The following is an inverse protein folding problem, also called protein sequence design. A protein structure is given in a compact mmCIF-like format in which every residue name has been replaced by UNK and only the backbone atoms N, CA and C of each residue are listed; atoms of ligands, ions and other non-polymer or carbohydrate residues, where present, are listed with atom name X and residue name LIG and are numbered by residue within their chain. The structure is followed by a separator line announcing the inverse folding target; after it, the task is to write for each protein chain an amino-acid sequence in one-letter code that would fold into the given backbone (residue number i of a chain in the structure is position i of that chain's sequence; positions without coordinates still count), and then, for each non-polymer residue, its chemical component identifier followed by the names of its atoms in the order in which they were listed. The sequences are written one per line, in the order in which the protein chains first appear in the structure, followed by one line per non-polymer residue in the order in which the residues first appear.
data_IF_424199137858
#
_entry.id   IF_424199137858
#
_cell.length_a   1.000
_cell.length_b   1.000
_cell.length_c   1.000
_cell.angle_alpha   90.00
_cell.angle_beta   90.00
_cell.angle_gamma   90.00
#
_symmetry.space_group_name_H-M   'P 1'
#
loop_
_entity.id
_entity.type
_entity.pdbx_description
1 polymer ?
#
# COMPACT_ATOMS: atom_id res chain seq x y z
N UNK A 1 -1.70 19.91 -11.67
CA UNK A 1 -3.01 19.09 -11.12
C UNK A 1 -4.19 19.40 -11.44
N UNK A 2 -4.94 18.86 -12.04
CA UNK A 2 -6.37 19.67 -12.89
C UNK A 2 -7.42 19.20 -11.49
N UNK A 3 -7.35 18.17 -10.85
CA UNK A 3 -8.13 17.71 -9.71
C UNK A 3 -7.65 17.79 -8.50
N UNK A 4 -7.67 18.78 -7.57
CA UNK A 4 -7.82 18.73 -5.84
C UNK A 4 -7.43 17.15 -5.47
N UNK A 5 -6.52 16.50 -4.90
CA UNK A 5 -7.11 15.35 -4.21
C UNK A 5 -6.00 15.17 -3.27
N UNK A 6 -6.06 14.26 -1.90
CA UNK A 6 -5.78 13.52 -1.18
C UNK A 6 -5.65 12.00 -0.64
N UNK A 7 -4.73 11.57 0.04
CA UNK A 7 -4.58 10.33 -0.12
C UNK A 7 -4.99 9.12 -1.36
N UNK A 8 -4.23 9.92 -2.46
CA UNK A 8 -4.22 9.12 -3.69
C UNK A 8 -3.22 8.24 -3.73
N UNK A 9 -2.28 7.76 -4.57
CA UNK A 9 -1.66 7.22 -4.78
C UNK A 9 -0.75 7.68 -6.23
N UNK A 10 0.54 7.67 -6.39
CA UNK A 10 1.70 8.23 -7.21
C UNK A 10 2.52 6.85 -7.68
N UNK A 11 2.45 6.94 -8.64
CA UNK A 11 3.32 5.79 -9.49
C UNK A 11 4.26 6.14 -10.61
N UNK A 12 5.26 5.46 -10.86
CA UNK A 12 5.89 6.05 -12.06
C UNK A 12 5.70 4.86 -13.28
N UNK A 13 5.58 5.54 -14.10
CA UNK A 13 4.99 4.29 -15.29
C UNK A 13 6.87 4.00 -15.91
N UNK A 14 6.52 3.20 -17.07
CA UNK A 14 7.69 2.92 -17.57
C UNK A 14 8.13 4.17 -18.97
N UNK A 15 7.12 4.93 -19.06
CA UNK A 15 7.31 5.86 -20.35
C UNK A 15 7.59 7.03 -19.49
N UNK A 16 8.07 7.43 -18.20
CA UNK A 16 8.83 7.92 -17.03
C UNK A 16 7.69 9.32 -16.58
N UNK A 17 6.17 9.14 -17.28
CA UNK A 17 4.79 10.01 -16.58
C UNK A 17 4.94 9.40 -15.00
N UNK A 18 4.09 10.27 -14.40
CA UNK A 18 3.57 10.10 -13.04
C UNK A 18 1.96 9.50 -13.14
N UNK A 19 1.57 8.07 -13.03
CA UNK A 19 0.30 8.10 -13.05
C UNK A 19 -0.54 8.44 -11.19
N UNK A 20 -1.33 9.23 -11.21
CA UNK A 20 -1.99 9.92 -10.14
C UNK A 20 -2.98 9.69 -10.11
N UNK A 21 -3.50 8.77 -9.42
CA UNK A 21 -5.13 7.93 -9.22
C UNK A 21 -5.66 7.69 -7.95
N UNK A 22 -7.24 7.92 -7.92
CA UNK A 22 -8.02 8.00 -6.99
C UNK A 22 -8.04 9.39 -6.10
N UNK A 23 -8.12 8.84 -5.03
CA UNK A 23 -8.02 9.61 -3.74
C UNK A 23 -9.27 10.61 -3.36
N UNK A 24 -9.33 11.62 -2.41
CA UNK A 24 -10.41 12.30 -1.60
C UNK A 24 -10.57 13.71 -1.93
N UNK A 25 -11.12 14.56 -2.79
CA UNK A 25 -10.95 15.91 -2.94
C UNK A 25 -11.72 16.92 -2.38
N UNK A 26 -11.86 16.54 -0.52
CA UNK A 26 -12.25 17.70 -0.22
C UNK A 26 -14.35 17.10 -0.04
N UNK A 27 -15.04 17.16 -1.16
CA UNK A 27 -16.38 16.39 -1.48
C UNK A 27 -16.58 14.91 -1.42
N UNK A 28 -16.15 14.38 -2.75
CA UNK A 28 -16.22 13.35 -3.50
C UNK A 28 -14.76 12.21 -3.11
N UNK A 29 -14.94 10.54 -3.32
CA UNK A 29 -13.81 10.08 -3.02
C UNK A 29 -13.95 9.61 -4.78
N UNK A 30 -12.87 9.88 -5.02
CA UNK A 30 -12.09 9.92 -7.05
C UNK A 30 -11.64 8.92 -7.30
N UNK A 31 -12.84 8.51 -8.66
CA UNK A 31 -12.46 7.17 -9.53
C UNK A 31 -11.31 8.12 -10.46
N UNK A 32 -11.09 8.73 -10.35
CA UNK A 32 -10.47 9.40 -12.05
C UNK A 32 -8.90 9.61 -11.81
N UNK A 33 -8.14 9.52 -13.03
CA UNK A 33 -6.47 9.60 -12.90
C UNK A 33 -6.09 10.60 -14.21
N UNK A 34 -4.75 10.67 -13.64
CA UNK A 34 -3.78 12.12 -14.17
C UNK A 34 -2.52 11.71 -14.28
N UNK A 35 -2.21 11.93 -15.57
CA UNK A 35 -0.76 12.07 -15.74
C UNK A 35 -0.19 13.33 -15.59
N UNK A 36 1.06 13.13 -14.97
CA UNK A 36 2.28 14.04 -14.83
C UNK A 36 3.20 13.67 -15.89
N UNK A 37 3.67 15.05 -16.69
CA UNK A 37 5.18 14.83 -16.98
C UNK A 37 5.94 15.41 -17.04
N UNK A 38 6.70 15.45 -16.12
CA UNK A 38 8.01 15.87 -15.44
C UNK A 38 8.81 16.88 -16.30
N UNK A 39 8.81 16.29 -17.45
CA UNK A 39 9.90 17.03 -18.79
C UNK A 39 9.22 18.11 -19.20
N UNK A 40 7.99 18.48 -19.12
CA UNK A 40 7.18 19.68 -19.32
C UNK A 40 5.99 20.36 -18.31
N UNK A 41 5.95 19.66 -16.92
CA UNK A 41 5.50 20.14 -15.93
C UNK A 41 3.89 20.10 -16.10
N UNK A 42 3.34 19.25 -17.57
CA UNK A 42 2.11 19.44 -18.00
C UNK A 42 0.77 18.16 -16.75
N UNK A 43 -0.24 18.50 -16.92
CA UNK A 43 -1.27 17.43 -16.68
C UNK A 43 -2.17 17.18 -17.67
N UNK A 44 -2.01 15.79 -17.75
CA UNK A 44 -3.38 15.17 -18.90
C UNK A 44 -4.40 14.42 -18.26
N UNK A 45 -5.73 14.15 -18.20
CA UNK A 45 -6.13 13.18 -17.86
C UNK A 45 -6.38 11.51 -18.56
N UNK A 46 -6.66 10.79 -18.15
CA UNK A 46 -6.49 9.74 -18.52
C UNK A 46 -8.13 8.68 -18.02
N UNK A 47 -7.90 7.76 -18.53
CA UNK A 47 -9.28 6.61 -18.31
C UNK A 47 -9.59 6.91 -16.41
N UNK A 48 -10.40 6.35 -16.58
CA UNK A 48 -10.82 6.45 -15.03
C UNK A 48 -10.97 4.94 -14.84
N UNK A 49 -11.36 4.38 -12.94
CA UNK A 49 -11.39 3.37 -12.86
C UNK A 49 -12.88 3.11 -12.63
N UNK A 50 -13.21 1.98 -12.68
CA UNK A 50 -14.84 1.51 -12.35
C UNK A 50 -15.17 1.74 -10.77
N UNK A 51 -14.09 1.68 -9.84
CA UNK A 51 -14.40 2.17 -8.75
C UNK A 51 -13.81 3.41 -8.23
N UNK A 52 -14.45 4.25 -7.74
CA UNK A 52 -13.45 5.75 -6.72
C UNK A 52 -12.65 4.60 -5.24
N UNK A 53 -12.02 4.92 -5.28
CA UNK A 53 -10.83 4.75 -3.62
C UNK A 53 -9.91 5.78 -3.67
N UNK A 54 -10.00 5.57 -2.31
CA UNK A 54 -8.57 6.40 -0.72
C UNK A 54 -7.79 5.54 -0.28
N UNK A 55 -6.95 5.77 0.31
CA UNK A 55 -6.03 4.87 0.50
C UNK A 55 -5.49 3.56 0.00
N UNK A 56 -5.98 2.80 -0.94
CA UNK A 56 -5.64 1.98 -1.61
C UNK A 56 -4.10 2.31 -2.43
N UNK A 57 -3.62 0.73 -2.37
CA UNK A 57 -2.26 0.77 -3.05
C UNK A 57 -1.84 0.79 -4.62
N UNK A 58 -1.02 0.99 -5.18
CA UNK A 58 -0.45 1.25 -6.69
C UNK A 58 0.45 0.68 -6.65
N UNK A 59 0.99 -0.03 -7.70
CA UNK A 59 2.77 -0.62 -7.88
C UNK A 59 2.57 -1.10 -9.57
N UNK A 60 3.48 -0.41 -10.26
CA UNK A 60 4.04 -0.96 -11.59
C UNK A 60 4.61 -2.49 -11.43
N UNK A 61 4.10 -3.22 -12.15
CA UNK A 61 4.16 -4.71 -12.67
C UNK A 61 5.17 -4.53 -13.60
N UNK A 62 5.53 -5.78 -13.75
CA UNK A 62 6.44 -6.31 -14.53
C UNK A 62 6.12 -6.04 -16.09
N UNK A 63 5.07 -6.28 -16.32
CA UNK A 63 4.81 -5.80 -17.54
C UNK A 63 4.44 -4.42 -18.00
N UNK A 64 4.71 -3.53 -16.86
CA UNK A 64 4.52 -2.19 -17.06
C UNK A 64 3.34 -1.36 -17.04
N UNK A 65 2.03 -2.59 -16.44
CA UNK A 65 0.37 -2.50 -15.94
C UNK A 65 0.51 -1.57 -14.35
N UNK A 66 -0.02 -1.46 -14.14
CA UNK A 66 -0.12 -0.56 -12.89
C UNK A 66 -1.47 -1.16 -12.02
N UNK A 67 -1.32 -2.31 -10.99
CA UNK A 67 -2.13 -2.85 -10.72
C UNK A 67 -2.25 -1.31 -8.76
N UNK A 68 -3.35 -1.44 -9.20
CA UNK A 68 -4.13 -0.87 -8.01
C UNK A 68 -5.47 -1.67 -6.99
N UNK A 69 -5.07 -1.57 -5.68
CA UNK A 69 -6.16 -2.50 -5.06
C UNK A 69 -6.39 -1.82 -3.59
N UNK A 70 -7.18 -2.20 -3.13
CA UNK A 70 -8.39 -2.05 -1.64
C UNK A 70 -8.33 -0.69 -1.77
N UNK A 71 -8.51 -0.12 -0.47
CA UNK A 71 -8.87 1.58 -0.11
C UNK A 71 -10.12 1.45 0.10
N UNK A 72 -11.07 2.63 0.30
CA UNK A 72 -12.27 2.95 0.21
C UNK A 72 -12.90 4.02 -0.40
N UNK A 73 -14.33 3.50 -0.80
CA UNK A 73 -14.82 4.32 -1.22
C UNK A 73 -16.26 5.47 -1.04
N UNK A 74 -15.77 5.47 0.05
CA UNK A 74 -17.16 6.56 0.75
C UNK A 74 -17.97 5.50 1.57
N UNK A 75 -19.03 5.61 2.19
CA UNK A 75 -19.99 5.11 2.70
C UNK A 75 -19.85 4.25 3.50
N UNK A 76 -18.91 4.02 4.36
CA UNK A 76 -18.51 2.92 5.54
C UNK A 76 -17.76 1.87 4.71
N UNK A 77 -17.36 1.55 3.29
CA UNK A 77 -17.35 0.63 2.55
C UNK A 77 -15.59 0.42 2.43
N UNK A 78 -15.26 -0.56 2.61
CA UNK A 78 -13.61 -1.09 2.19
C UNK A 78 -14.14 -1.81 0.72
N UNK A 79 -12.68 -1.74 0.42
CA UNK A 79 -12.57 -2.22 -0.89
C UNK A 79 -11.92 -3.37 -0.68
N UNK A 80 -12.12 -4.83 -1.25
CA UNK A 80 -11.06 -5.96 -1.91
C UNK A 80 -10.92 -6.01 -2.90
N UNK A 81 -11.53 -4.76 -4.32
CA UNK A 81 -11.44 -4.81 -5.28
C UNK A 81 -10.36 -4.43 -5.85
N UNK A 82 -9.85 -5.03 -7.31
CA UNK A 82 -8.65 -4.55 -7.67
C UNK A 82 -8.38 -4.02 -9.07
N UNK A 83 -7.91 -3.31 -9.31
CA UNK A 83 -8.11 -2.68 -11.26
C UNK A 83 -6.50 -2.80 -11.77
N UNK A 84 -6.64 -3.16 -12.80
CA UNK A 84 -5.12 -2.63 -13.62
C UNK A 84 -5.39 -1.19 -14.92
N UNK A 85 -4.44 -0.76 -14.76
CA UNK A 85 -4.13 0.93 -15.53
C UNK A 85 -3.07 0.06 -16.30
N UNK A 86 -3.60 0.21 -17.76
CA UNK A 86 -2.75 0.21 -19.08
C UNK A 86 -2.09 1.08 -19.89
N UNK A 87 -1.22 1.74 -19.47
CA UNK A 87 0.17 2.63 -20.10
C UNK A 87 -0.62 3.19 -21.69
N UNK A 88 -0.41 2.10 -22.14
CA UNK A 88 -0.27 1.89 -23.48
C UNK A 88 -1.49 2.43 -24.14
N UNK A 89 -2.67 2.00 -23.69
CA UNK A 89 -3.97 2.62 -24.01
C UNK A 89 -5.02 3.67 -23.26
N UNK A 90 -4.31 4.12 -21.93
CA UNK A 90 -4.76 5.31 -20.88
C UNK A 90 -6.11 3.87 -20.11
N UNK A 91 -6.14 2.95 -20.61
CA UNK A 91 -7.64 2.07 -19.90
C UNK A 91 -7.28 1.51 -18.67
N UNK A 92 -8.07 1.23 -17.75
CA UNK A 92 -8.60 0.29 -16.80
C UNK A 92 -8.92 -0.66 -16.94
N UNK A 93 -8.90 -1.96 -16.47
CA UNK A 93 -9.90 -3.50 -16.49
C UNK A 93 -9.90 -3.69 -14.87
N UNK A 94 -10.67 -4.12 -14.71
CA UNK A 94 -11.15 -5.57 -13.49
C UNK A 94 -10.06 -6.63 -13.15
N UNK A 95 -9.84 -6.80 -12.38
CA UNK A 95 -8.67 -8.36 -12.31
C UNK A 95 -9.71 -9.02 -10.83
N UNK A 96 -8.94 -9.86 -10.61
CA UNK A 96 -9.44 -10.28 -8.90
C UNK A 96 -9.18 -9.73 -7.71
N UNK A 97 -10.26 -9.99 -6.79
CA UNK A 97 -10.08 -9.44 -5.41
C UNK A 97 -9.69 -10.27 -4.34
N UNK A 98 -9.42 -9.31 -3.37
CA UNK A 98 -8.44 -9.77 -2.26
C UNK A 98 -10.15 -10.67 -1.55
N UNK A 99 -10.03 -11.81 -0.62
CA UNK A 99 -10.38 -12.50 0.75
C UNK A 99 -11.32 -11.07 0.93
N UNK A 100 -10.36 -9.96 1.79
CA UNK A 100 -10.52 -9.18 2.88
C UNK A 100 -10.48 -7.51 2.24
N UNK A 101 -11.86 -6.63 2.34
CA UNK A 101 -11.89 -5.44 2.31
C UNK A 101 -11.19 -4.78 3.07
N UNK A 102 -9.76 -4.17 2.79
CA UNK A 102 -8.83 -2.87 3.31
C UNK A 102 -8.75 -1.90 3.01
N UNK A 103 -8.38 -0.63 3.62
CA UNK A 103 -7.84 0.11 3.45
C UNK A 103 -7.01 0.57 4.95
N UNK A 104 -5.90 1.30 4.45
CA UNK A 104 -4.41 1.08 5.51
C UNK A 104 -3.95 0.22 5.37
N UNK A 105 -3.53 -0.52 4.46
CA UNK A 105 -2.64 -2.15 4.38
C UNK A 105 -1.50 -1.54 3.76
N UNK A 106 -0.51 -1.91 3.81
CA UNK A 106 0.80 -2.46 3.20
C UNK A 106 0.88 -2.99 2.01
N UNK A 107 1.98 -2.80 0.79
CA UNK A 107 1.92 -3.70 -0.01
C UNK A 107 3.24 -3.56 -0.71
N UNK A 108 3.56 -5.02 -1.19
CA UNK A 108 5.44 -5.23 -1.40
C UNK A 108 5.18 -6.08 -2.25
N UNK A 109 6.16 -5.30 -3.96
CA UNK A 109 6.28 -6.58 -4.70
C UNK A 109 7.34 -7.31 -4.19
N UNK A 110 7.46 -8.32 -4.83
CA UNK A 110 7.98 -9.38 -4.35
C UNK A 110 8.99 -9.90 -5.50
N UNK A 111 10.55 -10.66 -4.58
CA UNK A 111 11.37 -10.67 -6.04
C UNK A 111 10.65 -12.04 -7.31
N UNK A 112 9.80 -13.01 -6.75
CA UNK A 112 9.29 -14.06 -7.83
C UNK A 112 8.26 -12.97 -9.07
N UNK A 113 7.92 -11.59 -8.35
CA UNK A 113 6.95 -10.40 -9.31
C UNK A 113 5.32 -10.57 -8.24
N UNK A 114 5.46 -11.67 -7.44
CA UNK A 114 3.79 -11.48 -7.18
C UNK A 114 3.85 -9.94 -6.12
N UNK A 115 2.52 -9.61 -5.81
CA UNK A 115 2.63 -8.32 -4.83
C UNK A 115 1.83 -8.76 -3.43
N UNK A 116 2.40 -9.03 -2.58
CA UNK A 116 2.02 -9.21 -1.01
C UNK A 116 1.06 -7.90 -0.66
N UNK A 117 0.32 -7.86 0.13
CA UNK A 117 -0.77 -7.02 0.71
C UNK A 117 -0.76 -7.40 2.13
N UNK A 118 -0.68 -6.44 2.88
CA UNK A 118 -0.93 -6.75 4.24
C UNK A 118 -1.70 -5.81 5.53
N UNK A 119 -2.27 -6.50 6.44
CA UNK A 119 -2.93 -5.78 7.42
C UNK A 119 -3.85 -5.00 6.87
N UNK A 120 -4.27 -3.99 7.40
CA UNK A 120 -5.23 -2.88 7.59
C UNK A 120 -6.53 -3.11 7.99
N UNK A 121 -7.63 -2.24 7.25
CA UNK A 121 -9.05 -2.29 8.11
C UNK A 121 -9.59 -1.97 9.62
N UNK A 122 -10.40 -1.51 9.67
CA UNK A 122 -11.20 -0.73 11.13
C UNK A 122 -12.39 -0.15 11.08
N UNK A 123 -13.22 -1.27 10.58
CA UNK A 123 -13.85 -2.98 11.22
C UNK A 123 -14.30 -3.61 10.14
N UNK A 124 -15.12 -4.78 10.28
CA UNK A 124 -15.62 -5.61 11.44
C UNK A 124 -14.97 -7.26 10.99
N UNK A 125 -13.68 -7.04 11.17
CA UNK A 125 -12.32 -8.06 11.66
C UNK A 125 -11.59 -7.61 11.15
N UNK A 126 -10.63 -6.68 11.86
CA UNK A 126 -9.46 -6.48 11.14
C UNK A 126 -8.35 -7.57 10.35
N UNK A 127 -8.03 -7.66 9.43
CA UNK A 127 -7.42 -8.87 8.84
C UNK A 127 -6.52 -8.79 9.25
N UNK A 128 -6.01 -9.90 10.15
CA UNK A 128 -4.27 -10.23 10.55
C UNK A 128 -3.95 -10.72 9.26
N UNK A 129 -4.47 -11.11 8.35
CA UNK A 129 -4.38 -12.08 6.84
C UNK A 129 -3.07 -11.09 6.15
N UNK A 130 -2.30 -11.69 5.37
CA UNK A 130 -1.95 -10.56 4.13
C UNK A 130 -2.72 -11.80 3.31
N UNK A 131 -2.44 -11.30 1.62
CA UNK A 131 -2.93 -12.38 0.56
C UNK A 131 -1.64 -11.52 -0.25
N UNK A 132 -1.18 -12.79 -1.44
CA UNK A 132 -0.68 -12.57 -2.48
C UNK A 132 -1.25 -12.32 -3.89
N UNK A 133 -1.26 -11.35 -4.84
CA UNK A 133 -1.58 -11.05 -5.73
C UNK A 133 -0.64 -11.49 -6.98
N UNK A 134 -0.74 -12.44 -8.00
CA UNK A 134 -0.09 -13.15 -8.95
C UNK A 134 -0.66 -12.57 -10.74
N UNK A 135 0.53 -11.05 -11.01
CA UNK A 135 0.22 -10.45 -11.93
C UNK A 135 -0.47 -11.56 -13.37
N UNK A 136 0.21 -12.95 -13.12
CA UNK A 136 -0.17 -13.41 -14.58
C UNK A 136 -1.05 -14.23 -14.61
N UNK A 137 -2.11 -14.36 -13.62
CA UNK A 137 -3.21 -14.98 -13.48
C UNK A 137 -4.33 -14.01 -13.04
N UNK A 138 -4.31 -12.79 -12.69
CA UNK A 138 -4.87 -11.84 -11.82
C UNK A 138 -5.77 -12.34 -10.71
N UNK A 139 -5.20 -13.18 -10.30
CA UNK A 139 -5.62 -14.14 -8.91
C UNK A 139 -5.42 -13.56 -7.73
N UNK A 140 -5.64 -13.91 -6.42
CA UNK A 140 -5.65 -13.51 -5.31
C UNK A 140 -5.20 -14.84 -4.70
N UNK A 141 -4.53 -14.85 -3.06
CA UNK A 141 -4.18 -16.43 -2.90
C UNK A 141 -3.81 -15.18 -1.18
N UNK A 142 -4.11 -16.49 -0.14
CA UNK A 142 -3.94 -16.25 1.38
C UNK A 142 -1.93 -16.26 1.85
N UNK A 143 -1.82 -15.29 2.23
CA UNK A 143 0.23 -15.39 2.16
C UNK A 143 0.21 -15.29 3.83
N UNK A 144 -0.74 -16.20 4.58
CA UNK A 144 -0.61 -16.25 5.87
C UNK A 144 -0.76 -15.49 6.62
N UNK A 145 -1.03 -15.37 8.43
CA UNK A 145 -1.42 -14.13 9.10
C UNK A 145 0.05 -13.98 9.75
N UNK A 146 -0.49 -12.29 9.86
CA UNK A 146 0.16 -11.75 10.55
C UNK A 146 0.03 -12.13 12.36
N UNK A 147 0.82 -12.05 13.47
CA UNK A 147 0.99 -12.21 14.64
C UNK A 147 -0.10 -11.23 15.24
N UNK A 148 -0.15 -10.05 14.78
CA UNK A 148 -0.58 -8.38 15.20
C UNK A 148 -1.80 -8.16 14.23
N UNK A 149 -2.89 -7.48 14.10
CA UNK A 149 -3.75 -6.80 13.51
C UNK A 149 -3.47 -5.38 13.57
N UNK A 150 -2.74 -4.78 12.56
CA UNK A 150 -2.35 -3.45 12.63
C UNK A 150 -2.84 -2.92 11.04
N UNK A 151 -2.89 -1.68 11.09
CA UNK A 151 -3.39 -0.70 9.96
C UNK A 151 -2.39 0.40 10.23
N UNK A 152 -2.03 1.51 9.04
CA UNK A 152 -1.29 2.86 8.98
C UNK A 152 0.49 2.42 9.44
N UNK A 153 0.61 1.34 9.41
CA UNK A 153 1.88 0.12 9.31
C UNK A 153 2.84 0.63 8.21
N UNK A 154 4.22 0.27 8.36
CA UNK A 154 4.98 0.14 7.09
C UNK A 154 5.55 -0.57 7.33
N UNK A 155 5.92 -0.70 5.56
CA UNK A 155 6.60 -2.20 5.33
C UNK A 155 7.70 -1.69 4.21
N UNK A 156 8.91 -2.39 4.21
CA UNK A 156 10.10 -2.66 3.77
C UNK A 156 10.37 -3.67 3.28
N UNK A 157 11.06 -3.95 2.19
CA UNK A 157 11.55 -4.60 1.41
C UNK A 157 12.87 -5.12 2.05
N UNK A 158 13.47 -5.75 2.37
CA UNK A 158 14.60 -6.11 2.55
C UNK A 158 15.64 -6.72 1.80
N UNK A 159 16.90 -6.90 1.79
CA UNK A 159 17.84 -7.47 0.82
C UNK A 159 17.95 -8.72 0.52
N UNK A 160 17.26 -9.60 1.39
CA UNK A 160 16.69 -10.91 1.23
C UNK A 160 15.71 -11.38 0.98
N UNK A 161 14.40 -10.24 0.31
CA UNK A 161 13.20 -10.64 -0.39
C UNK A 161 12.30 -10.57 0.61
N UNK A 162 12.52 -10.73 1.87
CA UNK A 162 11.27 -10.85 3.10
C UNK A 162 10.81 -9.33 2.94
N UNK A 163 10.16 -8.91 3.69
CA UNK A 163 8.73 -8.12 3.91
C UNK A 163 9.06 -7.65 5.35
N UNK A 164 9.52 -6.73 5.56
CA UNK A 164 9.48 -6.26 7.38
C UNK A 164 8.03 -5.47 7.53
N UNK A 165 7.27 -5.96 8.40
CA UNK A 165 6.00 -4.59 8.80
C UNK A 165 6.46 -4.40 9.92
N UNK A 166 5.99 -2.64 9.89
CA UNK A 166 6.54 -2.11 11.56
C UNK A 166 5.73 -0.98 11.90
N UNK A 167 5.78 -1.27 13.67
CA UNK A 167 4.64 -0.34 14.14
C UNK A 167 3.17 -0.13 13.54
N UNK A 168 2.32 0.95 13.64
CA UNK A 168 0.98 1.17 13.19
C UNK A 168 0.16 1.11 14.61
N UNK A 169 -1.33 0.85 14.20
CA UNK A 169 -2.07 1.09 15.16
C UNK A 169 -2.52 -0.87 15.16
N UNK A 170 -2.69 -1.12 16.24
CA UNK A 170 -3.22 -2.34 16.36
C UNK A 170 -4.95 -1.82 17.48
N UNK A 171 -5.80 -3.19 17.91
CA UNK A 171 -6.57 -2.72 18.63
C UNK A 171 -6.39 -2.30 20.08
N UNK A 172 -5.61 -2.73 20.54
CA UNK A 172 -5.02 -2.29 21.84
C UNK A 172 -4.06 -0.75 22.13
N UNK A 173 -4.34 -0.16 20.66
CA UNK A 173 -3.45 1.43 20.52
C UNK A 173 -2.39 0.89 19.56
N UNK A 174 -1.47 2.18 19.39
CA UNK A 174 0.00 2.45 18.83
C UNK A 174 0.80 0.52 19.02
N UNK A 175 1.26 0.82 17.80
CA UNK A 175 2.73 -0.59 18.13
C UNK A 175 3.74 -0.30 17.76
N UNK A 176 4.97 -0.85 18.52
CA UNK A 176 6.10 -1.08 18.80
C UNK A 176 6.53 -1.92 17.65
N UNK A 177 5.49 -2.95 17.56
CA UNK A 177 5.92 -4.39 17.27
C UNK A 177 6.58 -4.77 15.77
N UNK A 178 7.33 -5.23 14.89
CA UNK A 178 7.35 -5.52 13.64
C UNK A 178 7.57 -6.66 14.32
N UNK A 179 7.14 -7.51 12.64
CA UNK A 179 7.00 -8.30 11.94
C UNK A 179 7.72 -8.74 10.39
N UNK A 180 8.30 -10.06 10.34
CA UNK A 180 8.76 -10.21 8.57
C UNK A 180 8.02 -11.32 8.36
N UNK A 181 7.72 -11.18 7.30
CA UNK A 181 7.13 -12.08 5.65
C UNK A 181 8.35 -12.89 5.68
N UNK A 182 8.09 -14.17 5.34
CA UNK A 182 9.23 -15.14 4.78
C UNK A 182 7.98 -15.39 3.52
N UNK A 183 8.92 -14.53 1.91
CA UNK A 183 7.84 -15.39 0.71
C UNK A 183 8.16 -16.54 0.09
N UNK A 184 10.00 -17.44 0.89
CA UNK A 184 9.94 -18.68 0.83
C UNK A 184 9.06 -20.11 1.45
N UNK A 185 8.27 -19.56 2.37
CA UNK A 185 7.29 -20.78 3.00
C UNK A 185 6.14 -19.62 3.64
N UNK A 186 5.86 -18.41 3.26
CA UNK A 186 4.70 -17.97 3.34
C UNK A 186 4.32 -17.88 4.59
N UNK A 187 5.62 -17.43 5.10
CA UNK A 187 5.00 -17.56 7.45
C UNK A 187 5.78 -16.06 7.69
N UNK A 188 5.00 -15.60 8.79
CA UNK A 188 5.17 -14.44 9.75
C UNK A 188 5.99 -14.70 10.91
N UNK A 189 6.73 -14.02 11.44
CA UNK A 189 7.68 -14.31 12.91
C UNK A 189 7.53 -12.95 13.27
N UNK A 190 7.15 -12.61 14.47
CA UNK A 190 7.57 -11.90 15.26
C UNK A 190 8.92 -10.88 15.60
N UNK A 191 9.53 -10.06 15.26
CA UNK A 191 11.29 -9.67 15.45
C UNK A 191 11.51 -8.37 16.73
N UNK A 192 12.36 -7.74 16.71
CA UNK A 192 12.41 -7.35 17.64
C UNK A 192 11.93 -6.09 17.48
N UNK A 193 11.07 -5.41 18.80
CA UNK A 193 9.96 -3.92 18.45
C UNK A 193 11.58 -2.40 18.11
N UNK A 194 10.70 -1.81 17.63
CA UNK A 194 11.47 -0.44 17.66
C UNK A 194 10.92 0.16 18.87
N UNK A 195 12.27 0.86 19.33
CA UNK A 195 12.40 2.24 20.52
C UNK A 195 10.75 2.41 20.71
N UNK A 196 9.73 3.39 19.88
CA UNK A 196 9.20 4.21 20.17
C UNK A 196 7.75 4.00 19.63
N UNK A 197 6.69 3.81 19.84
CA UNK A 197 5.47 3.21 19.24
C UNK A 197 5.06 4.10 17.92
N UNK A 198 4.21 4.03 17.11
CA UNK A 198 4.22 4.96 16.06
C UNK A 198 3.24 4.55 14.94
N UNK A 199 2.19 5.31 14.75
CA UNK A 199 1.75 4.71 12.92
C UNK A 199 2.16 6.23 12.24
N UNK A 200 1.81 6.01 10.62
CA UNK A 200 2.10 7.34 9.41
C UNK A 200 3.32 7.65 9.70
N UNK A 201 4.24 6.64 10.25
CA UNK A 201 6.23 7.18 9.99
C UNK A 201 6.12 6.65 8.45
N UNK A 202 7.44 7.14 8.50
CA UNK A 202 8.16 6.56 6.90
C UNK A 202 9.18 5.99 7.44
N UNK A 203 9.70 5.19 6.31
CA UNK A 203 10.80 4.17 6.40
C UNK A 203 11.30 4.34 5.12
N UNK A 204 12.54 3.62 5.10
CA UNK A 204 13.99 3.18 4.29
C UNK A 204 14.85 2.51 4.41
N UNK A 205 14.57 1.71 3.36
CA UNK A 205 15.80 0.58 3.71
C UNK A 205 17.01 1.25 3.11
N UNK A 206 18.45 1.15 4.12
CA UNK A 206 19.81 1.77 3.96
C UNK A 206 20.11 0.68 3.35
N UNK A 207 21.35 1.08 2.65
CA UNK A 207 22.07 -0.19 1.40
C UNK A 207 22.95 -0.98 2.40
N UNK A 208 23.27 -0.63 4.10
CA UNK A 208 23.14 -1.68 4.95
C UNK A 208 22.48 -2.79 5.28
N UNK A 209 21.29 -2.82 4.48
CA UNK A 209 19.80 -3.48 5.44
C UNK A 209 19.34 -2.83 6.39
N UNK A 210 19.92 -1.91 7.18
CA UNK A 210 19.27 -1.36 8.27
C UNK A 210 17.72 -0.91 7.66
N UNK A 211 17.02 -0.25 8.62
CA UNK A 211 15.49 0.28 8.20
C UNK A 211 15.83 1.69 9.62
N UNK A 212 15.95 2.52 8.49
CA UNK A 212 16.01 4.34 8.73
C UNK A 212 14.07 4.45 9.45
N UNK A 213 13.95 4.47 10.41
CA UNK A 213 12.19 4.78 10.98
C UNK A 213 11.97 6.45 11.13
N UNK A 214 11.38 7.28 10.49
CA UNK A 214 11.07 8.83 10.95
C UNK A 214 9.99 9.06 11.30
N UNK A 215 9.99 9.93 12.31
CA UNK A 215 8.27 10.36 12.39
C UNK A 215 7.34 9.46 12.84
N UNK A 216 6.26 9.63 11.99
CA UNK A 216 4.81 9.38 12.65
C UNK A 216 4.33 10.05 13.76
N UNK A 217 2.99 9.54 14.53
CA UNK A 217 2.24 9.83 15.40
C UNK A 217 2.12 9.03 16.59
N UNK A 218 1.94 9.10 17.88
CA UNK A 218 1.28 8.43 19.29
C UNK A 218 0.59 9.46 19.58
N UNK A 219 0.51 8.55 21.14
CA UNK A 219 -0.93 9.27 21.33
C UNK A 219 -0.15 11.05 22.38
N UNK A 220 0.92 10.74 22.38
CA UNK A 220 1.30 12.31 22.55
C UNK A 220 2.12 13.36 21.29
N UNK A 221 1.29 12.86 19.90
CA UNK A 221 1.31 13.50 19.14
C UNK A 221 1.78 13.36 18.20
N UNK A 222 2.30 14.21 17.24
CA UNK A 222 3.46 13.80 16.18
C UNK A 222 5.15 13.59 17.24
N UNK A 223 5.45 13.08 16.17
CA UNK A 223 6.89 12.40 16.66
C UNK A 223 7.80 12.99 15.98
N UNK A 224 8.87 13.64 16.04
CA UNK A 224 10.06 14.24 15.55
C UNK A 224 11.11 13.86 16.04
N UNK A 225 11.23 12.19 16.28
CA UNK A 225 12.16 11.16 16.24
C UNK A 225 12.27 10.13 15.45
N UNK A 226 13.91 9.77 15.30
CA UNK A 226 14.19 8.88 13.92
C UNK A 226 14.73 7.56 14.89
N UNK A 227 14.59 6.57 14.07
CA UNK A 227 15.57 5.52 14.96
C UNK A 227 15.97 4.48 13.43
N UNK A 228 16.86 3.52 13.73
CA UNK A 228 17.61 2.43 13.20
C UNK A 228 17.13 1.23 13.62
N UNK A 229 16.82 0.47 12.89
CA UNK A 229 16.17 -1.07 12.89
C UNK A 229 17.27 -1.43 12.11
#
# INVERSE_FOLDING_TARGET
MNIERRQHTQTTLTNELVLVAGGYNGNSYLNSAELYNSSTGTWTTTGNMSAARAYHKAFTLKDGSVLVAGGENGHNSYLNSAELYNPSTGTWATTGSMNDARRYHTASILENGLVLVAGGSVSVSSPIDAELYNPSTGTWTNAGSMNVARWLHTASTLTNGSVLVTGGRGSNGFLDGTELYNPGIGTWTTTRNINVVRQYHAESTLANGSILVTGGQNKGGHLNSAELY
#
